data_IF_174586641674
#
_entry.id   IF_174586641674
#
_cell.length_a   1.000
_cell.length_b   1.000
_cell.length_c   1.000
_cell.angle_alpha   90.00
_cell.angle_beta   90.00
_cell.angle_gamma   90.00
#
_symmetry.space_group_name_H-M   'P 1'
#
loop_
_entity.id
_entity.type
_entity.pdbx_description
1 polymer ?
#
# COMPACT_ATOMS: atom_id res chain seq x y z
N UNK A 1 0.88 -7.85 1.01
CA UNK A 1 0.79 -7.07 -0.31
C UNK A 1 1.76 -6.88 -1.32
N UNK A 2 0.98 -7.35 -2.08
CA UNK A 2 2.69 -7.66 -3.38
C UNK A 2 2.87 -6.16 -3.27
N UNK A 3 4.88 -5.64 -3.55
CA UNK A 3 5.61 -4.47 -3.39
C UNK A 3 4.86 -4.12 -5.05
N UNK A 4 4.81 -5.23 -5.97
CA UNK A 4 4.05 -4.80 -7.14
C UNK A 4 3.06 -3.60 -7.36
N UNK A 5 2.12 -4.04 -6.38
CA UNK A 5 0.97 -3.19 -5.99
C UNK A 5 1.03 -1.71 -5.63
N UNK A 6 1.87 -1.95 -4.30
CA UNK A 6 2.77 -0.68 -3.82
C UNK A 6 2.84 0.18 -5.11
N UNK A 7 3.92 -0.05 -5.93
CA UNK A 7 4.18 0.71 -6.48
C UNK A 7 3.79 1.22 -7.84
N UNK A 8 2.65 0.66 -8.27
CA UNK A 8 1.61 0.56 -8.95
C UNK A 8 0.58 1.83 -8.52
N UNK A 9 0.53 1.79 -7.45
CA UNK A 9 -0.66 2.76 -6.98
C UNK A 9 0.22 4.06 -6.11
N UNK A 10 1.63 3.74 -6.18
CA UNK A 10 2.71 5.48 -6.13
C UNK A 10 2.63 5.66 -7.62
N UNK A 11 2.27 5.10 -8.57
CA UNK A 11 2.82 5.56 -9.95
C UNK A 11 1.47 6.33 -10.02
N UNK A 12 0.81 5.76 -9.83
CA UNK A 12 -1.23 6.87 -9.93
C UNK A 12 -0.89 7.79 -9.03
N UNK A 13 0.12 8.16 -8.12
CA UNK A 13 0.07 9.65 -7.18
C UNK A 13 0.84 10.30 -7.97
N UNK A 14 2.06 9.90 -8.33
CA UNK A 14 3.29 10.68 -8.98
C UNK A 14 2.56 10.92 -10.54
N UNK A 15 1.98 10.37 -11.12
CA UNK A 15 1.32 11.08 -12.27
C UNK A 15 0.14 11.99 -12.00
N UNK A 16 -0.47 11.76 -10.98
CA UNK A 16 -1.52 12.44 -10.71
C UNK A 16 -0.88 14.00 -10.21
N UNK A 17 -0.01 14.14 -8.89
CA UNK A 17 0.93 15.38 -8.60
C UNK A 17 1.37 15.50 -10.00
N UNK A 18 2.17 15.14 -10.31
CA UNK A 18 3.12 15.17 -11.73
C UNK A 18 1.90 15.84 -12.85
N UNK A 19 1.23 15.72 -12.92
CA UNK A 19 -0.10 16.09 -13.94
C UNK A 19 0.82 15.17 -15.57
N UNK A 20 1.21 14.12 -15.17
CA UNK A 20 1.43 13.14 -16.46
C UNK A 20 0.52 12.79 -17.49
N UNK A 21 0.37 13.75 -18.39
CA UNK A 21 -0.89 13.18 -19.45
C UNK A 21 0.38 11.78 -20.53
N UNK A 22 -0.73 11.33 -21.71
CA UNK A 22 -0.04 10.13 -22.15
C UNK A 22 1.05 10.65 -23.62
N UNK A 23 1.22 11.72 -23.83
CA UNK A 23 1.82 12.36 -24.69
C UNK A 23 2.91 13.38 -24.06
N UNK A 24 3.41 13.93 -23.02
CA UNK A 24 4.42 14.40 -22.58
C UNK A 24 4.95 14.15 -21.14
N UNK A 25 6.37 13.64 -20.75
CA UNK A 25 6.98 13.73 -19.46
C UNK A 25 7.39 15.04 -19.24
N UNK A 26 6.81 15.42 -18.15
CA UNK A 26 6.61 16.68 -17.87
C UNK A 26 7.84 16.61 -16.57
N UNK A 27 8.83 17.37 -16.53
CA UNK A 27 9.96 17.53 -15.60
C UNK A 27 9.36 17.32 -14.22
N UNK A 28 9.99 15.66 -13.01
CA UNK A 28 9.54 16.44 -11.63
C UNK A 28 9.96 17.51 -10.80
N UNK A 29 9.35 18.28 -10.56
CA UNK A 29 9.86 19.90 -10.03
C UNK A 29 10.28 19.43 -8.13
N UNK A 30 9.59 18.45 -7.39
CA UNK A 30 10.20 17.85 -6.63
C UNK A 30 10.47 16.29 -6.65
N UNK A 31 11.68 16.22 -5.95
CA UNK A 31 12.19 14.65 -5.25
C UNK A 31 10.71 14.23 -4.51
N UNK A 32 10.12 12.88 -4.75
CA UNK A 32 9.92 12.30 -4.06
C UNK A 32 9.99 12.01 -2.14
N UNK A 33 11.24 11.64 -2.44
CA UNK A 33 11.01 11.56 -1.29
C UNK A 33 10.76 13.22 0.01
N UNK A 34 10.89 14.09 -0.48
CA UNK A 34 10.79 15.59 0.15
C UNK A 34 8.80 15.65 0.04
N UNK A 35 8.34 14.77 -1.08
CA UNK A 35 7.14 14.71 -0.56
C UNK A 35 6.03 13.95 0.08
N UNK A 36 6.71 12.97 1.13
CA UNK A 36 6.75 12.17 2.05
C UNK A 36 6.96 13.29 3.43
N UNK A 37 7.63 14.26 3.40
CA UNK A 37 8.06 14.88 4.48
C UNK A 37 6.72 15.73 5.07
N UNK A 38 6.59 16.29 6.41
CA UNK A 38 5.38 16.70 6.81
C UNK A 38 5.62 18.37 6.26
N UNK A 39 4.30 19.08 6.07
CA UNK A 39 4.31 20.34 5.13
C UNK A 39 5.48 21.56 6.45
N UNK A 40 6.09 21.71 7.07
CA UNK A 40 6.65 22.17 7.73
C UNK A 40 8.08 22.14 7.79
N UNK A 41 8.84 21.06 7.44
CA UNK A 41 9.50 20.52 6.72
C UNK A 41 9.85 20.67 5.13
N UNK A 42 8.53 21.46 4.19
CA UNK A 42 8.95 21.94 2.94
C UNK A 42 8.19 20.68 2.17
N UNK A 43 7.45 20.01 2.80
CA UNK A 43 7.04 18.06 2.18
C UNK A 43 5.66 18.69 1.80
N UNK A 44 5.20 17.38 1.02
CA UNK A 44 3.86 17.29 1.05
C UNK A 44 2.50 16.55 2.10
N UNK A 45 3.43 16.16 3.20
CA UNK A 45 2.83 15.02 4.04
C UNK A 45 2.25 14.18 3.59
N UNK A 46 2.32 13.61 2.03
CA UNK A 46 2.26 12.32 1.60
C UNK A 46 2.37 11.30 2.20
N UNK A 47 1.42 10.12 2.96
CA UNK A 47 1.98 9.36 3.96
C UNK A 47 2.96 8.10 2.72
N UNK A 48 3.70 7.71 2.95
CA UNK A 48 4.63 6.18 2.41
C UNK A 48 3.76 5.28 2.29
N UNK A 49 3.62 4.61 1.48
CA UNK A 49 2.70 3.32 0.72
C UNK A 49 3.48 2.26 1.68
N UNK A 50 4.58 2.09 1.45
CA UNK A 50 5.21 0.86 1.88
C UNK A 50 4.94 0.33 3.17
N UNK A 51 4.67 2.06 4.37
CA UNK A 51 4.63 1.84 5.69
C UNK A 51 3.11 1.72 5.89
N UNK A 52 2.07 2.43 5.41
CA UNK A 52 0.59 1.64 5.28
C UNK A 52 0.45 0.37 5.10
N UNK A 53 1.22 0.13 3.86
CA UNK A 53 0.75 -1.43 4.04
C UNK A 53 1.33 -1.95 4.77
N UNK A 54 2.47 -1.87 5.24
CA UNK A 54 2.77 -2.74 6.45
C UNK A 54 2.29 -2.63 7.84
N UNK A 55 1.41 -1.16 8.15
CA UNK A 55 0.35 -1.56 9.15
C UNK A 55 -0.87 -2.19 8.88
N UNK A 56 -1.08 -2.03 7.47
CA UNK A 56 -2.45 -2.62 7.29
C UNK A 56 -2.32 -4.03 7.03
N UNK A 57 -1.35 -4.75 7.07
CA UNK A 57 -1.05 -6.04 7.16
C UNK A 57 -1.09 -6.58 8.15
N UNK A 58 -0.29 -6.20 9.50
CA UNK A 58 -0.33 -5.85 10.68
C UNK A 58 -1.99 -6.35 11.19
N UNK A 59 -2.40 -4.94 10.98
CA UNK A 59 -3.57 -4.70 11.38
C UNK A 59 -5.22 -5.77 10.48
N UNK A 60 -4.35 -6.45 9.63
CA UNK A 60 -5.41 -7.81 8.94
C UNK A 60 -4.61 -8.74 9.93
N UNK A 61 -3.55 -9.42 10.13
CA UNK A 61 -3.17 -10.22 11.02
C UNK A 61 -3.53 -10.50 11.94
N UNK A 62 -3.94 -8.91 13.09
CA UNK A 62 -4.64 -8.57 14.12
C UNK A 62 -5.64 -9.45 14.45
N UNK A 63 -6.50 -9.01 13.38
CA UNK A 63 -8.21 -8.95 12.78
C UNK A 63 -8.40 -10.66 12.85
N UNK A 64 -7.23 -11.36 11.89
CA UNK A 64 -7.34 -12.73 12.11
C UNK A 64 -7.29 -13.74 13.26
N UNK A 65 -6.58 -13.17 14.28
CA UNK A 65 -5.91 -13.55 15.36
C UNK A 65 -7.11 -13.23 15.88
N UNK A 66 -7.63 -12.12 16.29
CA UNK A 66 -8.36 -12.07 17.27
C UNK A 66 -10.21 -12.23 16.82
N UNK A 67 -10.38 -12.86 15.57
CA UNK A 67 -11.85 -12.86 15.43
C UNK A 67 -12.03 -13.96 15.10
N UNK A 68 -12.69 -14.83 15.89
CA UNK A 68 -12.61 -16.37 16.02
C UNK A 68 -14.22 -16.59 14.79
N UNK A 69 -14.89 -16.06 14.36
CA UNK A 69 -15.92 -16.87 13.56
C UNK A 69 -16.36 -16.05 12.56
N UNK A 70 -15.72 -15.17 12.05
CA UNK A 70 -15.85 -13.94 10.74
C UNK A 70 -15.93 -15.31 9.75
N UNK A 71 -16.96 -15.33 8.46
CA UNK A 71 -16.60 -16.42 7.22
C UNK A 71 -15.68 -16.23 6.32
N UNK A 72 -15.10 -14.98 6.23
CA UNK A 72 -13.96 -14.73 5.72
C UNK A 72 -12.32 -15.22 5.97
N UNK A 73 -12.31 -15.49 7.66
CA UNK A 73 -11.44 -16.15 7.99
C UNK A 73 -11.55 -17.70 7.89
N UNK A 74 -12.49 -18.63 7.78
CA UNK A 74 -13.03 -19.73 7.55
C UNK A 74 -12.80 -20.13 5.96
N UNK A 75 -13.73 -18.89 5.09
CA UNK A 75 -12.70 -19.29 3.83
C UNK A 75 -11.08 -19.48 3.59
N UNK A 76 -10.23 -18.70 4.18
CA UNK A 76 -9.21 -18.49 4.12
C UNK A 76 -8.67 -19.76 5.03
N UNK A 77 -8.46 -20.23 6.36
CA UNK A 77 -8.20 -21.62 6.79
C UNK A 77 -8.58 -22.56 6.12
N UNK A 78 -9.73 -22.69 5.08
CA UNK A 78 -10.04 -24.29 5.03
C UNK A 78 -8.90 -24.19 3.01
N UNK A 79 -9.32 -22.40 2.59
CA UNK A 79 -8.50 -22.82 1.68
C UNK A 79 -6.56 -23.07 1.61
N UNK A 80 -6.03 -22.62 3.01
CA UNK A 80 -4.93 -23.04 2.89
C UNK A 80 -4.12 -23.94 4.05
N UNK A 81 -4.91 -24.26 4.86
CA UNK A 81 -4.64 -25.47 6.10
C UNK A 81 -4.89 -27.00 5.02
N UNK A 82 -5.84 -27.06 3.85
CA UNK A 82 -5.74 -28.50 3.22
C UNK A 82 -4.83 -28.79 2.90
N UNK A 83 -3.68 -27.96 2.42
CA UNK A 83 -2.38 -27.54 1.62
C UNK A 83 -1.08 -28.51 2.31
N UNK A 84 -1.59 -28.62 3.83
CA UNK A 84 -0.60 -29.73 4.51
C UNK A 84 -0.50 -30.40 5.02
N UNK A 85 -1.95 -30.67 4.63
CA UNK A 85 -2.43 -32.47 5.27
C UNK A 85 -2.00 -33.50 4.12
N UNK A 86 -1.03 -33.84 4.27
CA UNK A 86 -1.13 -35.52 3.20
C UNK A 86 -0.84 -36.19 4.48
#
# INVERSE_FOLDING_TARGET
MLERVSLRVEKIQKNFLWGRDSLEKKSHLVQWDIAYKEKFDRGLSIRKLSILNKALLEKWLWRFASKNESLWKRVIVKKYEEVEGG
#
